data_IF_550243531835
#
_entry.id   IF_550243531835
#
_cell.length_a   1.000
_cell.length_b   1.000
_cell.length_c   1.000
_cell.angle_alpha   90.00
_cell.angle_beta   90.00
_cell.angle_gamma   90.00
#
_symmetry.space_group_name_H-M   'P 1'
#
loop_
_entity.id
_entity.type
_entity.pdbx_description
1 polymer ?
#
# COMPACT_ATOMS: atom_id res chain seq x y z
N UNK A 1 -17.77 -4.07 -57.91
CA UNK A 1 -16.29 -3.27 -57.66
C UNK A 1 -16.37 -2.33 -56.55
N UNK A 2 -17.58 -2.23 -55.90
CA UNK A 2 -17.41 -0.88 -54.28
C UNK A 2 -17.05 -2.18 -52.96
N UNK A 3 -17.40 -3.68 -52.82
CA UNK A 3 -17.16 -4.32 -52.25
C UNK A 3 -15.42 -4.26 -51.47
N UNK A 4 -15.01 -4.78 -52.47
CA UNK A 4 -13.63 -4.67 -52.36
C UNK A 4 -12.76 -3.41 -51.28
N UNK A 5 -13.12 -2.22 -52.04
CA UNK A 5 -12.53 -1.25 -51.48
C UNK A 5 -12.64 -0.93 -50.19
N UNK A 6 -13.91 -0.75 -49.11
CA UNK A 6 -14.11 -0.55 -48.77
C UNK A 6 -13.41 -1.32 -47.35
N UNK A 7 -13.04 -2.99 -47.97
CA UNK A 7 -12.21 -3.96 -47.10
C UNK A 7 -11.25 -3.45 -47.03
N UNK A 8 -10.30 -2.83 -48.17
CA UNK A 8 -8.95 -2.51 -47.97
C UNK A 8 -9.00 -0.87 -46.73
N UNK A 9 -9.84 -0.34 -46.87
CA UNK A 9 -9.82 0.87 -45.79
C UNK A 9 -9.99 0.66 -44.70
N UNK A 10 -10.54 -0.54 -44.45
CA UNK A 10 -10.87 -0.69 -43.03
C UNK A 10 -9.60 -1.35 -42.06
N UNK A 11 -8.82 -2.37 -42.96
CA UNK A 11 -7.43 -2.83 -42.15
C UNK A 11 -6.24 -2.18 -42.35
N UNK A 12 -6.73 -0.59 -42.87
CA UNK A 12 -5.79 0.32 -42.68
C UNK A 12 -5.95 1.32 -41.38
N UNK A 13 -6.78 1.21 -40.74
CA UNK A 13 -7.77 2.43 -39.56
C UNK A 13 -7.08 1.64 -38.17
N UNK A 14 -6.20 0.64 -37.74
CA UNK A 14 -6.10 0.04 -37.22
C UNK A 14 -4.92 0.23 -36.06
N UNK A 15 -4.00 1.12 -37.24
CA UNK A 15 -3.16 1.16 -36.44
C UNK A 15 -2.21 2.77 -35.59
N UNK A 16 -2.97 3.27 -35.25
CA UNK A 16 -3.24 4.57 -35.01
C UNK A 16 -3.53 5.44 -33.73
N UNK A 17 -3.53 3.71 -32.94
CA UNK A 17 -3.46 4.24 -31.34
C UNK A 17 -2.84 3.60 -30.07
N UNK A 18 -1.20 4.19 -30.83
CA UNK A 18 0.13 4.05 -29.85
C UNK A 18 0.54 5.42 -30.13
N UNK A 19 0.21 6.93 -29.53
CA UNK A 19 0.98 7.85 -29.20
C UNK A 19 0.55 8.48 -28.30
N UNK A 20 -0.31 8.29 -26.85
CA UNK A 20 -0.61 9.48 -25.90
C UNK A 20 0.04 8.82 -24.54
N UNK A 21 1.51 9.01 -23.98
CA UNK A 21 2.01 9.20 -22.89
C UNK A 21 2.52 10.14 -22.58
N UNK A 22 1.70 11.47 -22.34
CA UNK A 22 1.75 12.63 -22.05
C UNK A 22 2.49 12.95 -20.97
N UNK A 23 3.59 13.76 -20.58
CA UNK A 23 4.87 13.79 -20.01
C UNK A 23 4.02 13.88 -17.98
N UNK A 24 4.18 13.00 -17.97
CA UNK A 24 4.18 13.02 -16.04
C UNK A 24 5.29 13.84 -15.12
N UNK A 25 4.77 15.10 -15.24
CA UNK A 25 5.51 16.27 -14.14
C UNK A 25 5.75 15.12 -13.05
N UNK A 26 6.94 15.23 -12.32
CA UNK A 26 7.79 14.79 -11.37
C UNK A 26 6.77 15.90 -9.99
N UNK A 27 5.46 15.78 -10.01
CA UNK A 27 5.27 15.91 -8.08
C UNK A 27 6.23 15.27 -7.32
N UNK A 28 7.25 16.21 -6.53
CA UNK A 28 7.76 15.24 -5.62
C UNK A 28 7.19 14.70 -4.38
N UNK A 29 6.43 13.39 -5.14
CA UNK A 29 5.62 12.62 -3.95
C UNK A 29 7.75 11.89 -3.44
N UNK A 30 8.13 12.40 -2.60
CA UNK A 30 9.03 11.61 -1.50
C UNK A 30 8.83 9.93 -1.45
N UNK A 31 9.98 9.47 -2.33
CA UNK A 31 9.57 7.81 -2.31
C UNK A 31 9.85 7.35 -0.89
N UNK A 32 9.04 6.59 -0.01
CA UNK A 32 8.83 6.47 1.26
C UNK A 32 10.05 4.73 0.80
N UNK A 33 11.01 5.68 1.48
CA UNK A 33 12.78 4.77 1.73
C UNK A 33 12.09 3.30 1.65
N UNK A 34 12.19 2.70 0.99
CA UNK A 34 11.68 1.09 0.86
C UNK A 34 13.02 0.77 2.34
N UNK A 35 14.02 0.80 2.77
CA UNK A 35 14.96 1.05 3.96
C UNK A 35 14.10 1.34 5.34
N UNK A 36 13.25 2.96 5.17
CA UNK A 36 12.45 3.07 6.17
C UNK A 36 11.89 2.33 6.71
N UNK A 37 10.74 1.77 5.63
CA UNK A 37 9.81 0.55 5.58
C UNK A 37 10.05 -0.39 6.44
N UNK A 38 11.40 -0.94 5.81
CA UNK A 38 11.89 -2.49 6.44
C UNK A 38 12.36 -1.98 7.96
N UNK A 39 13.21 -0.43 8.40
CA UNK A 39 13.65 -0.36 9.09
C UNK A 39 12.22 -0.25 10.51
N UNK A 40 11.25 0.19 10.27
CA UNK A 40 10.05 0.31 10.74
C UNK A 40 9.15 -0.98 11.49
N UNK A 41 9.10 -1.89 9.76
CA UNK A 41 8.86 -3.26 10.48
C UNK A 41 9.74 -4.08 10.88
N UNK A 42 11.03 -4.33 11.10
CA UNK A 42 12.14 -4.66 11.81
C UNK A 42 11.93 -3.87 13.16
N UNK A 43 11.45 -2.95 13.31
CA UNK A 43 11.71 -2.46 15.03
C UNK A 43 10.60 -2.22 15.61
N UNK A 44 8.78 -2.83 14.66
CA UNK A 44 7.47 -2.85 15.07
C UNK A 44 7.08 -4.70 15.58
N UNK A 45 8.09 -5.48 14.86
CA UNK A 45 8.03 -6.94 15.31
C UNK A 45 8.20 -7.13 16.90
N UNK A 46 9.63 -5.84 17.20
CA UNK A 46 9.64 -6.21 18.71
C UNK A 46 9.09 -5.47 20.06
N UNK A 47 7.63 -4.49 19.49
CA UNK A 47 7.63 -3.54 19.96
C UNK A 47 6.25 -3.25 19.96
N UNK A 48 5.07 -4.45 20.38
CA UNK A 48 3.92 -4.30 20.69
C UNK A 48 3.32 -3.72 21.97
N UNK A 49 3.42 -2.53 22.44
CA UNK A 49 3.43 -1.87 23.56
C UNK A 49 1.62 -1.84 23.90
N UNK A 50 1.57 -2.38 24.87
CA UNK A 50 -0.09 -2.73 25.21
C UNK A 50 -0.55 -0.78 24.97
N UNK A 51 -1.80 -1.43 24.40
CA UNK A 51 -3.23 -0.42 24.16
C UNK A 51 -3.22 1.09 25.20
N UNK A 52 -2.88 2.14 24.29
CA UNK A 52 -2.96 3.04 24.85
C UNK A 52 -4.10 4.13 24.06
N UNK A 53 -5.51 4.57 24.58
CA UNK A 53 -6.52 5.13 24.73
C UNK A 53 -6.25 6.30 24.20
N UNK A 54 -6.28 6.91 22.94
CA UNK A 54 -6.46 8.30 22.88
C UNK A 54 -7.52 8.77 21.69
N UNK A 55 -8.95 9.41 21.95
CA UNK A 55 -9.87 9.91 21.40
C UNK A 55 -9.37 11.18 20.30
N UNK A 56 -9.63 11.02 19.13
CA UNK A 56 -9.91 12.25 18.13
C UNK A 56 -10.74 13.30 18.32
N UNK A 57 -10.14 14.20 19.58
CA UNK A 57 -10.43 15.62 19.50
C UNK A 57 -9.63 16.29 19.99
N UNK A 58 -9.19 17.61 19.15
CA UNK A 58 -8.38 18.51 19.25
C UNK A 58 -6.88 17.75 18.67
N UNK A 59 -6.06 18.67 18.06
CA UNK A 59 -4.72 18.63 17.27
C UNK A 59 -3.54 18.66 18.44
N UNK A 60 -3.66 17.05 19.00
CA UNK A 60 -2.39 16.43 19.74
C UNK A 60 -2.35 15.42 18.94
N UNK A 61 -0.86 15.02 18.40
CA UNK A 61 -0.12 14.38 17.83
C UNK A 61 -0.45 12.81 18.61
N UNK A 62 -1.45 11.97 18.08
CA UNK A 62 -1.28 11.11 17.98
C UNK A 62 0.79 10.28 17.80
N UNK A 63 1.12 9.81 18.65
CA UNK A 63 2.79 9.72 18.11
C UNK A 63 2.45 8.81 17.11
N UNK A 64 2.87 9.19 15.98
CA UNK A 64 2.94 8.35 15.11
C UNK A 64 4.36 7.55 15.20
N UNK A 65 3.82 6.07 14.97
CA UNK A 65 4.39 4.71 14.27
C UNK A 65 5.15 5.80 13.21
N UNK A 66 6.62 5.31 13.51
CA UNK A 66 7.57 5.48 12.41
C UNK A 66 7.09 5.32 10.88
N UNK A 67 6.08 4.62 10.49
CA UNK A 67 5.56 4.38 9.42
C UNK A 67 3.93 4.79 9.33
N UNK A 68 3.63 5.53 8.40
CA UNK A 68 2.39 6.44 8.10
C UNK A 68 1.56 5.18 8.05
N UNK A 69 2.02 4.07 7.37
CA UNK A 69 1.43 2.76 7.12
C UNK A 69 0.33 2.06 9.09
N UNK A 70 1.01 2.14 9.50
CA UNK A 70 0.77 1.71 11.26
C UNK A 70 -0.51 2.67 11.70
N UNK A 71 -0.48 3.90 10.88
CA UNK A 71 -0.75 4.93 11.55
C UNK A 71 -2.16 5.25 11.20
N UNK A 72 -2.73 4.49 9.57
CA UNK A 72 -3.33 4.80 8.87
C UNK A 72 -4.53 3.27 9.50
N UNK A 73 -3.64 1.95 9.32
CA UNK A 73 -3.79 1.01 10.28
C UNK A 73 -4.65 0.87 11.84
N UNK A 74 -3.97 1.47 12.42
CA UNK A 74 -4.83 2.34 13.86
C UNK A 74 -5.59 3.49 13.61
N UNK A 75 -6.07 4.23 12.86
CA UNK A 75 -6.80 5.39 12.65
C UNK A 75 -8.10 4.36 12.16
N UNK A 76 -8.09 3.24 11.23
CA UNK A 76 -8.91 2.27 10.64
C UNK A 76 -9.41 1.40 12.30
N UNK A 77 -8.69 1.20 13.45
CA UNK A 77 -9.18 0.23 14.06
C UNK A 77 -10.16 1.01 15.11
N UNK A 78 -9.33 2.25 15.28
CA UNK A 78 -9.95 3.42 16.44
C UNK A 78 -11.24 3.59 15.71
N UNK A 79 -11.80 3.81 14.22
CA UNK A 79 -12.75 3.96 14.01
C UNK A 79 -13.89 2.73 13.56
N UNK A 80 -13.58 1.33 14.49
CA UNK A 80 -13.72 0.21 14.35
C UNK A 80 -14.73 0.07 13.00
N UNK A 81 -13.61 -0.06 11.85
CA UNK A 81 -13.62 0.01 10.74
C UNK A 81 -13.82 -2.07 10.53
N UNK A 82 -15.05 -2.07 9.78
CA UNK A 82 -14.88 -3.60 9.63
C UNK A 82 -13.99 -4.36 8.70
N UNK A 83 -13.26 -3.72 8.20
CA UNK A 83 -11.88 -3.83 7.39
C UNK A 83 -10.86 -3.78 8.30
N UNK A 84 -10.62 -3.60 9.18
CA UNK A 84 -9.56 -3.84 10.44
C UNK A 84 -8.90 -5.12 10.37
N UNK A 85 -9.68 -5.98 11.03
CA UNK A 85 -9.46 -7.30 11.36
C UNK A 85 -8.92 -8.23 10.05
N UNK A 86 -9.32 -8.13 9.02
CA UNK A 86 -8.49 -8.14 7.70
C UNK A 86 -7.30 -8.22 7.48
N UNK A 87 -7.07 -6.35 7.70
CA UNK A 87 -5.98 -5.83 7.46
C UNK A 87 -4.85 -6.52 8.29
N UNK A 88 -5.17 -6.43 9.64
CA UNK A 88 -4.11 -7.33 11.04
C UNK A 88 -3.90 -8.45 10.68
N UNK A 89 -4.80 -9.44 10.14
CA UNK A 89 -4.36 -10.88 10.10
C UNK A 89 -3.19 -10.97 8.40
N UNK A 90 -3.65 -10.19 7.27
CA UNK A 90 -2.95 -9.59 6.76
C UNK A 90 -1.20 -8.50 7.11
N UNK A 91 -1.10 -8.35 8.08
CA UNK A 91 0.22 -7.81 8.42
C UNK A 91 0.52 -8.73 9.10
N UNK A 92 0.22 -9.48 9.93
CA UNK A 92 0.56 -11.03 10.67
C UNK A 92 1.57 -11.84 9.81
N UNK A 93 0.69 -12.21 8.40
CA UNK A 93 0.94 -13.39 7.71
C UNK A 93 2.01 -12.68 6.85
N UNK A 94 2.35 -10.76 6.70
CA UNK A 94 3.71 -10.81 5.86
C UNK A 94 4.72 -11.07 6.83
N UNK A 95 4.72 -10.50 8.30
CA UNK A 95 5.47 -10.18 9.35
C UNK A 95 5.88 -11.78 9.56
N UNK A 96 4.91 -12.91 9.46
CA UNK A 96 5.80 -14.18 9.79
C UNK A 96 6.72 -14.81 8.46
N UNK A 97 6.44 -13.83 7.50
CA UNK A 97 7.09 -14.15 6.00
C UNK A 97 8.35 -13.86 6.28
N UNK A 98 8.48 -12.19 6.63
CA UNK A 98 9.72 -11.65 7.65
C UNK A 98 10.73 -12.51 8.40
N UNK A 99 9.53 -13.19 9.15
CA UNK A 99 10.35 -13.97 10.04
C UNK A 99 11.27 -14.96 9.55
N UNK A 100 10.70 -15.58 8.50
CA UNK A 100 11.08 -17.29 7.98
C UNK A 100 12.12 -16.50 7.02
N UNK A 101 11.70 -15.24 6.31
CA UNK A 101 13.46 -15.14 5.65
C UNK A 101 14.33 -15.11 6.69
N UNK A 102 14.11 -13.92 7.57
CA UNK A 102 15.38 -13.74 8.24
C UNK A 102 16.03 -14.98 8.87
N UNK A 103 15.23 -16.08 9.45
CA UNK A 103 15.62 -16.88 9.94
C UNK A 103 16.80 -17.88 8.66
N UNK A 104 16.15 -18.05 7.57
CA UNK A 104 16.88 -18.86 6.35
C UNK A 104 17.81 -18.42 5.64
N UNK A 105 17.29 -16.64 5.04
CA UNK A 105 18.14 -16.11 4.03
C UNK A 105 19.69 -16.68 3.77
N UNK A 106 20.20 -16.70 5.10
CA UNK A 106 22.12 -17.71 4.34
C UNK A 106 21.40 -18.86 4.13
N UNK A 107 20.70 -19.57 3.93
CA UNK A 107 20.54 -21.38 3.30
C UNK A 107 19.91 -21.04 2.11
N UNK A 108 19.26 -19.82 1.53
CA UNK A 108 18.53 -19.59 0.44
C UNK A 108 19.74 -19.18 -0.52
N UNK A 109 19.37 -19.85 -1.64
CA UNK A 109 20.03 -19.73 -3.41
C UNK A 109 19.80 -17.71 -3.76
N UNK A 110 20.71 -17.77 -3.83
CA UNK A 110 20.67 -16.41 -4.42
C UNK A 110 19.66 -15.34 -4.88
N UNK A 111 19.13 -16.28 -5.73
CA UNK A 111 17.81 -15.72 -6.71
C UNK A 111 16.40 -16.03 -6.02
N UNK A 112 16.29 -17.06 -5.45
CA UNK A 112 15.01 -17.02 -4.26
C UNK A 112 14.76 -16.42 -3.36
N UNK A 113 16.05 -15.91 -2.84
CA UNK A 113 16.59 -14.76 -1.63
C UNK A 113 15.84 -13.51 -2.31
N UNK A 114 16.71 -13.10 -3.23
CA UNK A 114 15.90 -11.94 -3.22
C UNK A 114 14.77 -11.71 -4.17
N UNK A 115 13.95 -12.81 -4.67
CA UNK A 115 12.88 -13.03 -4.92
C UNK A 115 11.86 -12.64 -4.29
N UNK A 116 11.80 -13.67 -3.37
CA UNK A 116 11.38 -13.33 -1.64
C UNK A 116 11.25 -12.43 -1.11
N UNK A 117 12.16 -12.01 -0.83
CA UNK A 117 12.47 -10.64 -0.57
C UNK A 117 11.70 -9.46 -1.21
N UNK A 118 11.53 -9.61 -2.30
CA UNK A 118 10.94 -8.77 -3.32
C UNK A 118 9.28 -9.08 -3.36
N UNK A 119 8.83 -10.21 -3.13
CA UNK A 119 7.46 -10.95 -2.75
C UNK A 119 6.77 -10.53 -1.59
N UNK A 120 7.70 -10.16 -0.54
CA UNK A 120 7.41 -9.67 0.39
C UNK A 120 7.20 -8.20 1.00
N UNK A 121 8.12 -7.37 0.52
CA UNK A 121 8.24 -6.04 -0.17
C UNK A 121 6.58 -5.69 -1.20
N UNK A 122 6.54 -6.53 -2.00
CA UNK A 122 5.38 -5.48 -2.86
C UNK A 122 3.88 -6.81 -1.80
N UNK A 123 4.02 -7.34 -0.75
CA UNK A 123 3.17 -7.39 -0.41
C UNK A 123 2.46 -6.44 0.91
N UNK A 124 3.53 -6.17 2.11
CA UNK A 124 3.52 -5.33 2.76
C UNK A 124 2.69 -3.50 1.66
N UNK A 125 3.44 -3.37 0.79
CA UNK A 125 3.69 -2.56 -0.07
C UNK A 125 1.91 -2.02 -0.73
N UNK A 126 1.27 -3.43 -1.13
CA UNK A 126 0.17 -3.27 -1.79
C UNK A 126 -0.94 -3.39 -0.40
N UNK A 127 -0.81 -4.57 0.48
CA UNK A 127 -1.35 -3.76 2.51
C UNK A 127 -1.38 -2.85 2.32
N UNK A 128 -0.44 -2.10 2.21
CA UNK A 128 0.16 -0.36 2.89
C UNK A 128 -1.25 0.87 1.71
N UNK A 129 -0.92 1.00 0.89
CA UNK A 129 -1.93 0.89 -0.40
C UNK A 129 -3.63 1.26 -0.36
N UNK A 130 -3.87 -0.40 0.35
CA UNK A 130 -5.08 -0.52 0.25
C UNK A 130 -5.42 -0.03 2.13
N UNK A 131 -4.64 0.06 3.31
CA UNK A 131 -5.00 0.49 4.43
C UNK A 131 -5.47 2.06 4.33
N UNK A 132 -4.16 2.55 3.27
CA UNK A 132 -4.79 4.16 2.96
C UNK A 132 -5.41 4.55 2.37
N UNK A 133 -5.89 3.84 1.35
CA UNK A 133 -7.24 3.76 0.89
C UNK A 133 -8.30 3.82 1.68
N UNK A 134 -8.41 2.79 2.53
CA UNK A 134 -9.36 2.88 3.41
C UNK A 134 -9.85 3.46 4.59
N UNK A 135 -8.09 4.18 5.46
CA UNK A 135 -8.36 5.20 5.84
C UNK A 135 -8.95 6.39 5.15
N UNK A 136 -8.45 6.71 4.31
CA UNK A 136 -8.84 8.18 3.43
C UNK A 136 -10.57 7.97 3.07
N UNK A 137 -11.35 6.98 2.87
CA UNK A 137 -12.72 6.68 2.77
C UNK A 137 -13.46 6.94 3.94
N UNK A 138 -12.85 6.51 5.17
CA UNK A 138 -13.44 6.65 6.05
C UNK A 138 -12.99 8.56 6.91
N UNK A 139 -11.76 9.13 6.72
CA UNK A 139 -11.93 10.53 6.75
C UNK A 139 -13.30 11.45 5.95
N UNK A 140 -13.33 10.92 4.76
CA UNK A 140 -14.02 11.35 3.73
C UNK A 140 -15.20 11.91 4.06
N UNK A 141 -15.63 10.11 4.78
CA UNK A 141 -17.27 9.68 5.05
C UNK A 141 -17.65 10.54 6.30
N UNK A 142 -16.71 10.90 7.11
CA UNK A 142 -16.71 11.65 8.41
C UNK A 142 -16.87 13.21 8.23
N UNK A 143 -16.00 14.02 7.23
CA UNK A 143 -15.92 15.24 6.66
C UNK A 143 -17.17 15.19 6.35
N UNK A 144 -18.03 14.41 5.27
CA UNK A 144 -19.36 14.82 4.69
C UNK A 144 -20.46 15.02 5.70
N UNK A 145 -19.81 14.17 7.06
CA UNK A 145 -20.90 14.36 8.26
C UNK A 145 -21.08 15.24 8.76
N UNK A 146 -19.92 16.07 9.08
CA UNK A 146 -19.98 17.37 9.43
C UNK A 146 -21.28 18.29 9.18
N UNK A 147 -21.95 19.07 9.87
CA UNK A 147 -23.01 19.70 9.31
C UNK A 147 -21.82 21.03 9.33
N UNK A 148 -22.53 22.13 7.66
CA UNK A 148 -22.14 23.21 7.32
C UNK A 148 -22.01 24.43 7.85
#
# INVERSE_FOLDING_TARGET
>A
MFSQVLKRIIFLAMFSFLNACSNHEQSNVQAVDANALQNAAIADANSIPPAGNTALTDGKTTNSSNSLCIDYLNLIKKNHDKDYDQYADEYTIIGDGYDFFNRNKNIMDKDAREMYRRALEMKLHTLCSRVQYSAYKLIRNKISELPQ
#
